data_IF_723482139225
#
_entry.id   IF_723482139225
#
_cell.length_a   1.000
_cell.length_b   1.000
_cell.length_c   1.000
_cell.angle_alpha   90.00
_cell.angle_beta   90.00
_cell.angle_gamma   90.00
#
_symmetry.space_group_name_H-M   'P 1'
#
loop_
_entity.id
_entity.type
_entity.pdbx_description
1 polymer ?
#
# COMPACT_ATOMS: atom_id res chain seq x y z
N UNK A 1 27.94 -13.52 37.20
CA UNK A 1 27.65 -13.92 36.13
C UNK A 1 27.52 -15.59 35.97
N UNK A 2 28.40 -16.44 36.36
CA UNK A 2 28.10 -17.82 36.82
C UNK A 2 26.67 -18.05 37.99
N UNK A 3 26.11 -17.08 38.96
CA UNK A 3 25.02 -17.03 39.89
C UNK A 3 23.66 -16.97 39.21
N UNK A 4 23.90 -16.39 37.62
CA UNK A 4 22.76 -16.01 36.94
C UNK A 4 22.46 -17.01 35.71
N UNK A 5 23.73 -17.88 35.30
CA UNK A 5 24.18 -19.05 34.28
C UNK A 5 23.63 -20.45 35.10
N UNK A 6 24.04 -20.40 36.86
CA UNK A 6 23.08 -21.14 37.33
C UNK A 6 21.74 -21.16 37.42
N UNK A 7 21.30 -20.06 37.70
CA UNK A 7 19.79 -20.33 37.38
C UNK A 7 19.13 -20.49 36.31
N UNK A 8 19.83 -19.97 35.09
CA UNK A 8 19.27 -20.03 33.75
C UNK A 8 19.33 -21.69 33.50
N UNK A 9 20.50 -22.51 34.09
CA UNK A 9 20.65 -23.97 33.69
C UNK A 9 19.49 -24.36 34.68
N UNK A 10 18.79 -24.21 36.00
CA UNK A 10 17.68 -24.76 36.67
C UNK A 10 16.58 -24.43 36.09
N UNK A 11 16.33 -23.37 35.15
CA UNK A 11 15.23 -23.30 34.62
C UNK A 11 15.07 -24.34 32.95
N UNK A 12 15.18 -25.28 32.81
CA UNK A 12 15.71 -26.16 32.13
C UNK A 12 14.42 -27.23 32.62
N UNK A 13 13.11 -26.54 31.93
CA UNK A 13 12.34 -27.58 31.70
C UNK A 13 10.79 -27.34 31.43
N UNK A 14 10.45 -25.69 31.32
CA UNK A 14 9.34 -25.00 30.93
C UNK A 14 9.07 -23.43 30.34
N UNK A 15 9.52 -23.82 29.01
CA UNK A 15 9.31 -22.95 27.78
C UNK A 15 7.70 -23.02 28.07
N UNK A 16 7.24 -21.93 28.53
CA UNK A 16 5.41 -21.72 28.85
C UNK A 16 5.24 -21.24 27.42
N UNK A 17 6.09 -20.23 26.62
CA UNK A 17 5.78 -19.61 25.38
C UNK A 17 5.64 -20.83 24.28
N UNK A 18 7.02 -21.45 23.97
CA UNK A 18 7.00 -22.65 23.41
C UNK A 18 5.74 -23.75 23.55
N UNK A 19 5.54 -24.06 24.20
CA UNK A 19 4.36 -24.91 24.92
C UNK A 19 2.97 -24.36 24.54
N UNK A 20 2.95 -23.15 24.33
CA UNK A 20 1.74 -22.18 24.08
C UNK A 20 1.65 -21.94 22.30
N UNK A 21 2.95 -21.92 21.83
CA UNK A 21 3.09 -21.86 20.43
C UNK A 21 2.49 -23.09 19.56
N UNK A 22 3.18 -24.04 20.34
CA UNK A 22 2.87 -25.73 19.85
C UNK A 22 1.89 -26.04 19.84
N UNK A 23 0.33 -25.48 21.16
CA UNK A 23 -0.94 -25.80 21.54
C UNK A 23 -1.26 -24.94 20.17
N UNK A 24 -1.07 -23.19 20.16
CA UNK A 24 -1.55 -22.69 19.21
C UNK A 24 -1.93 -23.03 18.06
N UNK A 25 -0.14 -23.77 17.18
CA UNK A 25 -0.05 -24.09 15.92
C UNK A 25 -1.45 -25.41 16.13
N UNK A 26 -1.50 -26.46 16.72
CA UNK A 26 -2.17 -27.63 17.14
C UNK A 26 -3.41 -27.52 16.31
N UNK A 27 -3.63 -26.23 17.30
CA UNK A 27 -5.16 -25.87 16.70
C UNK A 27 -5.50 -25.59 15.74
N UNK A 28 -4.73 -24.65 15.14
CA UNK A 28 -4.87 -23.91 13.91
C UNK A 28 -5.05 -24.95 12.51
N UNK A 29 -3.67 -25.75 13.18
CA UNK A 29 -3.84 -26.95 12.08
C UNK A 29 -4.71 -27.82 11.88
N UNK A 30 -5.54 -28.56 13.29
CA UNK A 30 -6.47 -29.00 13.62
C UNK A 30 -7.72 -28.33 12.67
N UNK A 31 -7.94 -27.18 13.00
CA UNK A 31 -9.25 -26.72 11.98
C UNK A 31 -9.36 -26.07 11.08
N UNK A 32 -7.94 -26.13 10.42
CA UNK A 32 -7.41 -25.65 8.84
C UNK A 32 -6.29 -26.30 8.50
N UNK A 33 -5.76 -27.32 7.88
CA UNK A 33 -5.00 -28.23 7.97
C UNK A 33 -3.75 -27.61 6.50
N UNK A 34 -4.50 -26.50 5.65
CA UNK A 34 -3.87 -25.98 4.82
C UNK A 34 -3.45 -24.48 5.24
N UNK A 35 -3.78 -24.16 6.24
CA UNK A 35 -3.81 -22.65 6.89
C UNK A 35 -1.74 -22.69 6.79
N UNK A 36 -1.60 -21.62 6.69
CA UNK A 36 -0.22 -21.05 6.42
C UNK A 36 -0.13 -20.02 7.42
N UNK A 37 0.86 -20.36 8.39
CA UNK A 37 1.26 -19.79 10.02
C UNK A 37 2.57 -18.51 9.81
N UNK A 38 2.84 -17.49 10.06
CA UNK A 38 3.37 -16.79 10.08
C UNK A 38 3.85 -16.47 11.78
N UNK A 39 5.17 -16.92 12.26
CA UNK A 39 5.66 -16.56 13.38
C UNK A 39 6.78 -15.72 13.12
N UNK A 40 6.56 -14.18 14.07
CA UNK A 40 7.38 -13.30 14.09
C UNK A 40 8.20 -13.79 15.24
N UNK A 41 9.72 -13.53 15.12
CA UNK A 41 10.28 -12.84 16.55
C UNK A 41 11.48 -11.82 16.29
N UNK A 42 11.91 -11.47 17.24
CA UNK A 42 12.76 -10.17 17.08
C UNK A 42 14.03 -10.48 17.23
N UNK A 43 14.27 -11.74 17.44
CA UNK A 43 16.05 -12.10 17.89
C UNK A 43 16.05 -13.23 16.37
N UNK A 44 17.28 -13.41 15.85
CA UNK A 44 17.63 -14.49 15.25
C UNK A 44 17.75 -16.17 15.23
N UNK A 45 18.68 -15.69 16.82
CA UNK A 45 19.03 -17.26 17.91
C UNK A 45 17.87 -17.61 18.13
N UNK A 46 16.72 -16.74 18.50
CA UNK A 46 15.14 -17.42 18.80
C UNK A 46 14.46 -18.27 17.35
N UNK A 47 14.65 -17.25 16.40
CA UNK A 47 14.19 -18.38 15.01
C UNK A 47 15.13 -19.24 15.12
N UNK A 48 15.95 -19.41 14.81
CA UNK A 48 17.13 -21.11 14.79
C UNK A 48 16.31 -22.02 15.68
N UNK A 49 16.27 -21.11 17.08
CA UNK A 49 15.63 -22.61 18.22
C UNK A 49 14.10 -22.76 17.72
N UNK A 50 13.51 -22.12 17.63
CA UNK A 50 12.15 -22.37 16.79
C UNK A 50 11.92 -23.04 15.82
N UNK A 51 12.74 -22.85 14.81
CA UNK A 51 12.60 -23.58 13.40
C UNK A 51 13.03 -25.09 13.82
N UNK A 52 14.23 -25.42 14.47
CA UNK A 52 14.77 -26.34 15.05
C UNK A 52 13.40 -27.81 15.95
N UNK A 53 12.68 -26.93 16.46
CA UNK A 53 11.49 -27.43 16.85
C UNK A 53 10.17 -27.80 15.96
N UNK A 54 9.88 -26.66 15.63
CA UNK A 54 9.06 -27.00 15.09
C UNK A 54 9.42 -27.81 13.22
N UNK A 55 10.67 -27.92 12.39
CA UNK A 55 10.72 -28.43 11.52
C UNK A 55 10.43 -30.39 11.94
N UNK A 56 10.54 -30.46 12.94
CA UNK A 56 10.30 -32.10 13.95
C UNK A 56 8.74 -32.43 13.59
N UNK A 57 7.86 -31.70 13.07
CA UNK A 57 6.40 -31.84 12.70
C UNK A 57 6.17 -31.34 11.77
N UNK A 58 6.36 -30.02 11.22
CA UNK A 58 6.01 -29.03 10.11
C UNK A 58 6.84 -29.00 9.04
N UNK A 59 6.66 -28.67 7.61
CA UNK A 59 7.61 -27.79 6.61
C UNK A 59 7.50 -26.80 7.15
N UNK A 60 8.71 -26.55 7.11
CA UNK A 60 9.14 -25.05 7.73
C UNK A 60 9.97 -23.87 7.04
N UNK A 61 9.78 -23.05 7.17
CA UNK A 61 10.27 -21.83 6.01
C UNK A 61 10.97 -20.56 6.76
N UNK A 62 12.28 -20.36 6.53
CA UNK A 62 12.86 -19.34 7.84
C UNK A 62 13.40 -18.17 6.84
N UNK A 63 13.07 -16.53 7.46
CA UNK A 63 13.51 -15.01 6.51
C UNK A 63 14.21 -14.41 7.56
N UNK A 64 15.44 -14.45 7.24
CA UNK A 64 16.29 -13.46 8.29
C UNK A 64 17.12 -12.13 7.85
N UNK A 65 17.71 -10.98 8.14
CA UNK A 65 17.86 -10.20 7.91
C UNK A 65 19.27 -10.06 6.92
N UNK A 66 20.09 -11.31 7.28
CA UNK A 66 21.06 -11.18 6.63
C UNK A 66 20.84 -12.42 4.95
N UNK A 67 19.83 -12.35 4.59
CA UNK A 67 19.25 -13.47 3.39
C UNK A 67 19.51 -12.48 2.30
N UNK A 68 19.99 -12.62 1.22
CA UNK A 68 20.00 -12.13 -0.32
C UNK A 68 18.30 -12.02 -0.67
N UNK A 69 17.95 -11.49 -2.00
CA UNK A 69 16.91 -10.93 -2.10
C UNK A 69 16.28 -12.22 -2.81
N UNK A 70 17.30 -12.64 -3.56
CA UNK A 70 16.70 -13.89 -4.42
C UNK A 70 16.49 -15.05 -3.57
N UNK A 71 17.23 -15.16 -2.37
CA UNK A 71 16.81 -16.38 -1.31
C UNK A 71 15.46 -16.05 -0.89
N UNK A 72 15.34 -14.71 -0.08
CA UNK A 72 14.08 -14.43 0.06
C UNK A 72 12.79 -14.71 -0.50
N UNK A 73 13.00 -14.30 -2.28
CA UNK A 73 11.80 -14.95 -2.93
C UNK A 73 11.90 -16.41 -3.45
N UNK A 74 12.68 -16.93 -3.27
CA UNK A 74 11.96 -18.19 -3.26
C UNK A 74 12.08 -19.03 -2.33
N UNK A 75 12.06 -18.68 -0.53
CA UNK A 75 11.76 -19.17 0.11
C UNK A 75 10.33 -18.78 0.26
N UNK A 76 9.91 -17.46 -0.18
CA UNK A 76 8.46 -17.14 -0.36
C UNK A 76 7.35 -18.03 -0.90
N UNK A 77 8.39 -18.00 -2.62
CA UNK A 77 7.62 -19.27 -2.98
C UNK A 77 7.21 -20.38 -2.45
N UNK A 78 8.08 -20.97 -1.70
CA UNK A 78 8.26 -22.49 -0.99
C UNK A 78 7.02 -22.09 -0.13
N UNK A 79 6.90 -20.60 0.79
CA UNK A 79 5.84 -20.53 1.99
C UNK A 79 4.30 -20.94 1.05
N UNK A 80 4.15 -19.95 -0.17
CA UNK A 80 3.24 -19.95 -1.07
C UNK A 80 2.38 -20.94 -1.45
N UNK A 81 3.45 -22.14 -1.97
CA UNK A 81 2.78 -23.37 -2.58
C UNK A 81 2.15 -24.01 -1.44
N UNK A 82 0.86 -24.31 -2.02
CA UNK A 82 0.21 -25.17 -1.29
C UNK A 82 0.57 -26.65 -0.29
N UNK A 83 2.03 -26.62 -1.28
CA UNK A 83 2.46 -28.64 -0.52
C UNK A 83 4.09 -28.11 -0.12
N UNK A 84 4.12 -26.42 -0.20
CA UNK A 84 5.52 -26.55 0.37
C UNK A 84 5.15 -25.75 1.96
N UNK A 85 6.12 -25.37 2.60
CA UNK A 85 6.42 -24.56 3.99
C UNK A 85 4.88 -24.17 4.57
N UNK A 86 4.74 -24.91 5.71
CA UNK A 86 3.03 -24.65 6.53
C UNK A 86 3.63 -23.35 7.14
N UNK A 87 4.64 -23.68 7.47
CA UNK A 87 4.89 -22.21 8.85
C UNK A 87 6.14 -21.51 8.29
N UNK A 88 6.11 -20.01 8.29
CA UNK A 88 7.65 -19.17 8.32
C UNK A 88 7.74 -18.84 9.57
N UNK A 89 9.13 -18.94 9.98
CA UNK A 89 9.64 -18.25 11.07
C UNK A 89 10.82 -17.30 10.69
N UNK A 90 10.05 -15.86 11.19
CA UNK A 90 11.07 -14.55 10.44
C UNK A 90 10.74 -13.76 11.50
N UNK A 91 12.15 -12.83 11.29
CA UNK A 91 12.68 -11.83 11.55
C UNK A 91 12.35 -10.64 11.06
N UNK A 92 12.35 -9.11 11.65
CA UNK A 92 11.03 -7.79 11.63
C UNK A 92 12.37 -7.28 10.40
N UNK A 93 13.42 -7.96 10.97
CA UNK A 93 14.65 -7.06 9.71
C UNK A 93 14.71 -7.48 8.40
N UNK A 94 13.94 -8.70 8.21
CA UNK A 94 13.45 -9.48 6.98
C UNK A 94 12.05 -9.51 6.80
N UNK A 95 11.25 -9.10 7.49
CA UNK A 95 9.83 -8.84 6.75
C UNK A 95 9.36 -8.01 6.34
N UNK A 96 10.21 -6.68 6.52
CA UNK A 96 10.03 -5.56 5.74
C UNK A 96 9.91 -5.57 4.00
N UNK A 97 8.91 -4.71 3.21
CA UNK A 97 8.68 -5.01 2.24
C UNK A 97 8.68 -6.21 1.09
N UNK A 98 7.81 -7.66 2.30
CA UNK A 98 7.30 -8.59 1.81
C UNK A 98 5.85 -7.91 1.39
N UNK A 99 5.32 -8.75 0.94
CA UNK A 99 3.79 -9.36 0.90
C UNK A 99 3.38 -10.44 0.94
N UNK A 100 2.77 -10.50 2.44
CA UNK A 100 2.47 -11.53 3.01
C UNK A 100 0.80 -12.13 2.59
N UNK A 101 0.23 -11.28 2.26
CA UNK A 101 -1.70 -11.71 1.84
C UNK A 101 -1.67 -12.67 1.69
N UNK A 102 -1.03 -13.99 1.11
CA UNK A 102 -0.88 -15.06 1.33
C UNK A 102 -1.32 -16.10 2.46
N UNK A 103 -0.92 -15.43 3.37
CA UNK A 103 -1.50 -16.22 4.84
C UNK A 103 -2.52 -15.20 5.71
N UNK A 104 -2.98 -15.79 6.38
CA UNK A 104 -3.91 -14.60 7.75
C UNK A 104 -4.07 -15.28 8.81
N UNK A 105 -2.81 -15.96 9.37
CA UNK A 105 -2.66 -15.99 10.87
C UNK A 105 -1.38 -15.51 11.11
N UNK A 106 -1.05 -14.55 11.76
CA UNK A 106 0.37 -14.31 12.17
C UNK A 106 0.28 -14.35 13.96
N UNK A 107 1.30 -15.24 14.26
CA UNK A 107 2.03 -15.29 15.80
C UNK A 107 2.96 -13.99 15.63
N UNK A 108 2.93 -13.47 16.53
CA UNK A 108 3.99 -12.66 17.47
C UNK A 108 4.47 -13.58 18.35
N UNK A 109 6.00 -14.41 18.82
CA UNK A 109 6.29 -15.03 19.88
C UNK A 109 6.82 -13.72 20.51
N UNK A 110 7.63 -12.65 19.92
CA UNK A 110 7.82 -11.37 20.73
C UNK A 110 7.70 -10.36 19.97
N UNK A 111 6.39 -9.34 20.75
CA UNK A 111 6.17 -8.62 20.43
C UNK A 111 7.01 -7.33 20.57
N UNK A 112 6.76 -6.43 19.11
CA UNK A 112 7.74 -5.40 19.51
C UNK A 112 7.58 -4.40 20.06
N UNK A 113 7.88 -3.91 20.99
CA UNK A 113 7.63 -2.52 22.05
C UNK A 113 7.14 -1.26 21.06
N UNK A 114 8.05 -0.78 19.66
CA UNK A 114 7.22 0.01 19.11
C UNK A 114 5.79 -0.26 18.25
N UNK A 115 5.27 0.38 18.10
CA UNK A 115 3.90 0.38 17.74
C UNK A 115 3.64 0.05 16.30
N UNK A 116 4.46 1.03 15.78
CA UNK A 116 4.54 1.47 13.93
C UNK A 116 5.19 0.01 13.75
N UNK A 117 6.12 -0.54 14.79
CA UNK A 117 6.55 -2.28 13.84
C UNK A 117 5.49 -3.00 14.03
N UNK A 118 5.01 -3.40 15.02
CA UNK A 118 3.26 -3.83 15.05
C UNK A 118 2.99 -3.51 14.22
N UNK A 119 2.57 -2.39 13.22
CA UNK A 119 1.64 -2.13 12.61
C UNK A 119 2.02 -1.89 11.47
N UNK A 120 3.00 -2.13 11.09
CA UNK A 120 3.86 -2.68 9.81
C UNK A 120 3.93 -3.64 9.47
N UNK A 121 3.86 -4.77 10.50
CA UNK A 121 3.88 -6.64 10.77
C UNK A 121 2.86 -6.82 10.27
N UNK A 122 1.41 -5.94 10.84
CA UNK A 122 0.13 -6.93 10.83
C UNK A 122 -0.43 -6.03 9.34
N UNK A 123 0.36 -4.88 8.49
CA UNK A 123 -0.05 -4.47 7.28
C UNK A 123 0.82 -4.89 5.94
N UNK A 124 1.66 -6.49 6.80
CA UNK A 124 2.18 -7.42 5.70
C UNK A 124 1.28 -7.93 5.07
N UNK A 125 0.06 -8.61 5.70
CA UNK A 125 -0.80 -9.72 5.59
C UNK A 125 -2.35 -8.77 5.63
N UNK A 126 -2.79 -8.20 6.33
CA UNK A 126 -3.81 -6.95 6.36
C UNK A 126 -3.73 -5.96 5.71
N UNK A 127 -3.62 -6.04 4.28
CA UNK A 127 -3.64 -5.17 3.32
C UNK A 127 -5.04 -4.87 2.38
N UNK A 128 -5.70 -3.85 1.99
CA UNK A 128 -6.64 -3.77 0.66
C UNK A 128 -6.78 -4.95 -0.13
N UNK A 129 -7.75 -6.13 -0.12
CA UNK A 129 -7.90 -6.99 -0.99
C UNK A 129 -7.49 -8.29 -0.11
N UNK A 130 -7.51 -8.44 0.84
CA UNK A 130 -7.57 -9.83 2.01
C UNK A 130 -8.90 -10.24 2.09
N UNK A 131 -10.02 -10.76 2.02
CA UNK A 131 -11.08 -11.21 1.57
C UNK A 131 -11.40 -12.41 3.58
N UNK A 132 -10.20 -12.61 3.74
CA UNK A 132 -9.85 -14.09 4.69
C UNK A 132 -9.59 -13.40 6.07
N UNK A 133 -10.18 -13.19 7.62
CA UNK A 133 -10.12 -12.91 8.28
C UNK A 133 -8.85 -13.33 9.08
N UNK A 134 -8.16 -12.02 9.23
CA UNK A 134 -6.95 -12.20 9.89
C UNK A 134 -6.71 -12.47 11.40
N UNK A 135 -5.82 -13.44 11.71
CA UNK A 135 -5.85 -13.79 13.15
C UNK A 135 -4.69 -13.37 13.57
N UNK A 136 -4.56 -12.57 14.57
CA UNK A 136 -3.50 -11.36 15.07
C UNK A 136 -2.84 -12.59 16.39
N UNK A 137 -1.80 -13.36 16.83
CA UNK A 137 -1.67 -14.11 18.40
C UNK A 137 -0.99 -13.45 18.83
N UNK A 138 -0.57 -12.36 19.63
CA UNK A 138 0.36 -11.84 20.24
C UNK A 138 0.72 -12.55 21.40
N UNK A 139 1.95 -13.12 21.73
CA UNK A 139 2.38 -13.72 22.77
C UNK A 139 3.01 -12.37 24.11
N UNK A 140 2.83 -12.82 25.05
CA UNK A 140 3.11 -11.39 26.42
C UNK A 140 2.76 -12.54 27.66
N UNK A 141 4.36 -12.45 28.33
CA UNK A 141 4.21 -12.94 29.36
C UNK A 141 4.15 -12.27 30.61
N UNK A 142 2.94 -13.16 31.53
CA UNK A 142 2.25 -12.41 32.57
C UNK A 142 3.15 -12.11 33.68
N UNK A 143 2.83 -10.82 34.35
CA UNK A 143 3.64 -10.81 35.45
C UNK A 143 4.75 -10.16 35.40
N UNK A 144 5.12 -9.24 34.26
CA UNK A 144 6.43 -8.77 33.58
C UNK A 144 5.96 -7.39 33.87
N UNK A 145 6.55 -6.26 34.02
CA UNK A 145 6.01 -5.17 33.58
C UNK A 145 6.32 -4.64 31.83
N UNK A 146 6.91 -5.66 31.38
CA UNK A 146 7.06 -5.52 29.54
C UNK A 146 5.45 -5.91 29.41
N UNK A 147 4.92 -7.22 29.84
CA UNK A 147 3.96 -7.55 29.84
C UNK A 147 2.26 -6.95 29.93
N UNK A 148 2.54 -6.42 31.35
CA UNK A 148 1.70 -5.25 31.64
C UNK A 148 1.41 -4.35 30.43
N UNK A 149 2.36 -3.44 30.30
CA UNK A 149 1.92 -2.36 29.51
C UNK A 149 1.59 -2.63 28.31
N UNK A 150 2.62 -4.00 27.69
CA UNK A 150 2.36 -4.57 26.13
C UNK A 150 0.68 -4.75 25.68
N UNK A 151 0.32 -5.55 27.50
CA UNK A 151 -1.49 -6.39 27.34
C UNK A 151 -2.01 -4.65 26.90
N UNK A 152 -1.87 -3.65 28.04
CA UNK A 152 -2.81 -2.83 28.30
C UNK A 152 -2.91 -1.89 27.03
N UNK A 153 -1.82 -1.87 25.89
CA UNK A 153 -1.66 -1.70 24.76
C UNK A 153 -2.51 -2.05 23.88
N UNK A 154 -2.60 -2.94 23.61
CA UNK A 154 -3.23 -4.10 22.93
C UNK A 154 -4.48 -4.44 23.05
N UNK A 155 -5.14 -4.05 24.54
CA UNK A 155 -6.28 -4.14 24.62
C UNK A 155 -6.92 -2.22 24.41
N UNK A 156 -5.94 -1.67 24.23
CA UNK A 156 -6.28 0.15 23.84
C UNK A 156 -6.68 -0.54 22.52
N UNK A 157 -5.82 -0.81 21.52
CA UNK A 157 -5.94 -1.04 20.31
C UNK A 157 -6.97 -1.16 19.64
N UNK A 158 -7.55 -2.67 20.35
CA UNK A 158 -8.98 -3.57 20.29
C UNK A 158 -9.99 -2.57 20.35
N UNK A 159 -9.91 -1.40 21.63
CA UNK A 159 -11.20 -0.58 21.99
C UNK A 159 -11.05 0.17 21.34
N UNK A 160 -10.23 0.69 20.51
CA UNK A 160 -10.09 1.80 19.01
C UNK A 160 -10.67 1.39 17.80
N UNK A 161 -10.17 -0.18 17.94
CA UNK A 161 -10.38 -0.80 16.32
C UNK A 161 -12.08 -1.00 16.63
N UNK A 162 -12.93 -1.55 17.64
CA UNK A 162 -14.34 -1.73 17.75
C UNK A 162 -14.88 -0.42 17.64
N UNK A 163 -14.05 1.27 17.77
CA UNK A 163 -14.78 2.24 18.06
C UNK A 163 -14.45 2.78 16.59
N UNK A 164 -13.80 2.64 15.85
CA UNK A 164 -13.24 2.93 14.58
C UNK A 164 -13.94 1.64 13.51
N UNK A 165 -14.60 1.27 13.65
CA UNK A 165 -14.96 0.03 12.89
C UNK A 165 -13.87 -0.62 11.68
N UNK A 166 -13.07 -0.74 12.28
CA UNK A 166 -11.75 -1.50 11.99
C UNK A 166 -10.83 -1.17 11.01
N UNK A 167 -10.65 0.05 10.82
CA UNK A 167 -10.38 0.91 10.13
C UNK A 167 -8.61 1.14 10.77
N UNK A 168 -8.08 0.49 12.28
CA UNK A 168 -7.18 1.15 12.94
C UNK A 168 -5.61 0.71 12.71
N UNK A 169 -5.39 -0.37 11.48
CA UNK A 169 -4.33 -0.74 11.48
C UNK A 169 -3.27 0.31 10.64
N UNK A 170 -3.78 1.50 9.90
CA UNK A 170 -3.48 2.80 9.54
C UNK A 170 -3.02 3.57 10.16
N UNK A 171 -3.27 3.31 11.52
CA UNK A 171 -3.07 5.00 12.73
C UNK A 171 -2.70 4.76 13.64
N UNK A 172 -2.02 3.03 14.02
CA UNK A 172 -1.53 3.13 15.56
C UNK A 172 -0.42 3.38 15.86
N UNK A 173 0.28 3.97 14.49
CA UNK A 173 1.85 4.11 14.58
C UNK A 173 1.61 6.14 14.98
N UNK A 174 0.42 6.58 15.27
CA UNK A 174 -0.25 7.97 14.87
C UNK A 174 -0.59 7.95 16.31
N UNK A 175 -1.16 6.78 16.85
CA UNK A 175 -1.53 7.16 18.24
C UNK A 175 -1.28 6.89 19.10
N UNK A 176 -0.12 5.84 19.17
CA UNK A 176 1.12 5.68 20.46
C UNK A 176 2.61 5.92 19.57
N UNK A 177 3.41 6.38 20.12
CA UNK A 177 4.75 6.69 19.44
C UNK A 177 5.48 5.49 20.45
N UNK A 178 6.68 5.39 19.94
CA UNK A 178 7.58 4.55 21.06
C UNK A 178 8.28 5.71 21.73
N UNK A 179 8.16 6.64 22.18
CA UNK A 179 8.05 7.53 23.01
C UNK A 179 7.37 7.79 23.99
N UNK A 180 6.11 7.67 23.73
CA UNK A 180 5.56 7.83 24.80
C UNK A 180 5.56 6.37 25.55
N UNK A 181 5.60 5.68 25.12
CA UNK A 181 6.11 4.42 25.34
C UNK A 181 7.39 4.33 26.64
N UNK A 182 8.20 4.77 26.06
CA UNK A 182 9.59 4.82 26.73
C UNK A 182 9.54 5.58 28.00
N UNK A 183 8.83 7.19 27.88
CA UNK A 183 7.98 7.52 28.68
C UNK A 183 7.61 7.07 30.27
N UNK A 184 6.09 6.17 29.70
CA UNK A 184 5.74 5.15 30.35
C UNK A 184 6.29 4.01 31.29
N UNK A 185 7.30 3.58 30.75
CA UNK A 185 8.11 2.44 31.16
C UNK A 185 8.72 2.93 32.12
N UNK A 186 9.35 4.29 31.87
CA UNK A 186 10.40 4.91 32.90
C UNK A 186 9.44 5.24 34.41
N UNK A 187 8.39 6.01 34.09
CA UNK A 187 7.50 6.23 35.02
C UNK A 187 6.76 4.79 36.25
N UNK A 188 6.68 3.83 35.21
CA UNK A 188 6.17 2.25 35.55
C UNK A 188 7.36 1.85 36.96
N UNK A 189 8.03 1.55 36.55
CA UNK A 189 9.59 1.19 37.07
C UNK A 189 10.12 2.42 38.13
N UNK A 190 9.62 3.37 38.32
CA UNK A 190 9.53 4.22 39.93
C UNK A 190 8.08 4.30 40.63
N UNK A 191 7.43 3.11 40.53
CA UNK A 191 6.05 3.54 41.00
C UNK A 191 5.86 2.07 41.39
N UNK A 192 5.03 1.55 42.59
CA UNK A 192 4.37 0.18 42.53
C UNK A 192 3.42 -0.08 42.16
N UNK A 193 3.27 -1.33 41.49
CA UNK A 193 2.77 -2.20 40.83
C UNK A 193 1.01 -1.43 41.17
N UNK A 194 0.53 -1.08 42.33
CA UNK A 194 -0.78 -0.82 43.02
C UNK A 194 -0.82 0.65 42.32
N UNK A 195 -0.43 1.25 41.64
CA UNK A 195 0.09 2.59 40.77
C UNK A 195 -0.47 2.63 39.56
N UNK A 196 0.54 1.47 39.14
CA UNK A 196 0.24 1.39 37.57
C UNK A 196 -0.97 1.24 36.85
N UNK A 197 -2.08 1.33 37.30
CA UNK A 197 -3.30 2.02 36.55
C UNK A 197 -3.69 3.42 36.79
N UNK A 198 -3.09 3.85 37.37
CA UNK A 198 -3.56 5.79 38.14
C UNK A 198 -1.96 6.21 36.48
N UNK A 199 -1.05 5.90 36.56
CA UNK A 199 -0.26 6.44 35.33
C UNK A 199 -0.85 5.66 34.07
N UNK A 200 -1.16 4.70 33.87
CA UNK A 200 -1.60 4.26 32.26
C UNK A 200 -3.05 5.45 31.92
N UNK A 201 -3.71 5.76 33.21
CA UNK A 201 -4.76 6.95 32.62
C UNK A 201 -4.09 7.87 31.99
N UNK A 202 -2.84 7.95 32.40
CA UNK A 202 -2.49 9.44 31.68
C UNK A 202 -2.12 9.02 30.16
N UNK A 203 -1.61 7.75 29.66
CA UNK A 203 -1.79 7.13 28.50
C UNK A 203 -3.32 7.35 28.01
N UNK A 204 -3.77 7.05 28.28
CA UNK A 204 -5.81 6.90 27.99
C UNK A 204 -6.27 7.71 27.80
N UNK A 205 -5.78 9.02 28.52
CA UNK A 205 -6.22 10.52 28.15
C UNK A 205 -5.17 10.97 26.73
N UNK A 206 -4.17 10.54 26.10
CA UNK A 206 -3.02 11.32 25.09
C UNK A 206 -3.91 10.57 24.00
N UNK A 207 -3.73 9.16 24.32
CA UNK A 207 -4.78 7.62 22.79
C UNK A 207 -6.20 8.91 22.74
N UNK A 208 -6.67 9.21 23.57
CA UNK A 208 -8.06 9.61 23.46
C UNK A 208 -8.11 11.18 22.37
N UNK A 209 -7.59 11.63 22.89
CA UNK A 209 -6.95 13.15 22.61
C UNK A 209 -6.88 12.50 21.39
N UNK A 210 -5.52 12.26 20.56
CA UNK A 210 -4.85 11.87 19.31
C UNK A 210 -5.81 11.08 18.42
N UNK A 211 -6.81 10.29 18.89
CA UNK A 211 -8.29 9.29 18.47
C UNK A 211 -8.81 10.46 17.91
N UNK A 212 -9.14 11.30 18.88
CA UNK A 212 -10.53 12.80 19.04
C UNK A 212 -9.98 13.46 17.62
N UNK A 213 -8.61 14.01 17.18
CA UNK A 213 -7.86 14.80 16.34
C UNK A 213 -8.29 13.89 14.97
N UNK A 214 -7.96 12.56 15.31
CA UNK A 214 -8.04 11.60 13.98
C UNK A 214 -9.64 11.72 13.42
N UNK A 215 -10.22 11.30 14.38
CA UNK A 215 -11.60 11.66 14.20
C UNK A 215 -12.29 12.67 13.36
N UNK A 216 -11.79 14.20 14.20
CA UNK A 216 -12.31 14.93 13.04
C UNK A 216 -11.35 15.33 11.92
N UNK A 217 -9.86 14.68 11.80
CA UNK A 217 -9.23 14.89 10.75
C UNK A 217 -10.42 13.78 9.18
N UNK A 218 -10.48 12.47 9.80
CA UNK A 218 -11.33 11.72 8.67
C UNK A 218 -12.84 12.11 8.49
N UNK A 219 -13.69 13.00 9.57
CA UNK A 219 -15.07 13.78 8.97
C UNK A 219 -14.42 15.06 8.12
N UNK A 220 -13.62 16.14 8.39
CA UNK A 220 -13.42 17.11 7.23
C UNK A 220 -12.77 16.07 6.49
N UNK A 221 -11.90 15.06 5.95
CA UNK A 221 -11.79 14.16 4.88
C UNK A 221 -13.09 13.82 4.06
N UNK A 222 -13.70 13.12 4.88
CA UNK A 222 -14.81 12.15 4.24
C UNK A 222 -16.02 13.55 3.97
N UNK A 223 -15.75 14.63 4.50
CA UNK A 223 -16.92 16.03 3.93
C UNK A 223 -15.92 16.01 2.27
N UNK A 224 -14.61 15.99 2.84
CA UNK A 224 -13.80 15.81 1.17
C UNK A 224 -13.59 14.69 0.49
N UNK A 225 -13.99 13.22 1.24
CA UNK A 225 -14.47 12.22 0.14
C UNK A 225 -15.46 12.25 -0.65
N UNK A 226 -14.45 12.34 -1.79
CA UNK A 226 -15.46 11.61 -3.20
C UNK A 226 -16.67 11.22 -2.75
N UNK A 227 -17.71 11.66 -3.02
CA UNK A 227 -18.84 11.26 -2.62
C UNK A 227 -19.18 9.96 -2.77
N UNK A 228 -19.64 9.33 -1.85
CA UNK A 228 -19.68 7.39 -1.79
C UNK A 228 -20.36 7.19 -2.80
N UNK A 229 -21.12 7.97 -3.55
CA UNK A 229 -21.88 7.76 -4.89
C UNK A 229 -20.28 7.84 -5.93
N UNK A 230 -19.57 8.48 -5.72
CA UNK A 230 -18.52 8.51 -6.51
C UNK A 230 -17.31 7.70 -6.55
N UNK A 231 -17.25 6.54 -4.96
CA UNK A 231 -16.16 6.32 -4.90
C UNK A 231 -17.54 4.52 -5.17
N UNK A 232 -18.39 4.84 -5.09
CA UNK A 232 -18.97 3.50 -5.73
C UNK A 232 -19.14 3.76 -7.23
N UNK A 233 -18.89 5.11 -7.91
CA UNK A 233 -18.63 5.50 -9.41
C UNK A 233 -16.98 5.36 -9.57
N UNK A 234 -15.90 5.47 -8.68
CA UNK A 234 -14.94 5.02 -9.11
C UNK A 234 -14.18 3.74 -8.94
N UNK A 235 -15.18 2.32 -7.99
CA UNK A 235 -15.07 1.23 -8.29
C UNK A 235 -15.71 0.85 -9.20
N UNK A 236 -16.43 1.49 -9.81
CA UNK A 236 -17.41 1.42 -10.85
C UNK A 236 -16.93 1.84 -12.69
N UNK A 237 -16.38 3.12 -12.38
CA UNK A 237 -14.99 3.55 -13.23
C UNK A 237 -13.78 2.82 -13.42
N UNK A 238 -13.57 2.52 -11.94
CA UNK A 238 -12.31 1.49 -12.07
C UNK A 238 -12.55 0.40 -12.67
N UNK A 239 -13.54 -0.10 -12.57
CA UNK A 239 -14.25 -1.69 -13.08
C UNK A 239 -14.91 -1.02 -14.37
N UNK A 240 -15.04 -0.02 -14.66
CA UNK A 240 -15.49 -0.04 -16.04
C UNK A 240 -14.40 1.24 -16.97
N UNK A 241 -13.39 1.58 -16.55
CA UNK A 241 -12.86 2.52 -17.78
C UNK A 241 -11.87 1.29 -18.56
N UNK A 242 -11.73 -0.02 -17.73
CA UNK A 242 -10.52 -0.91 -18.54
C UNK A 242 -10.92 -2.28 -18.10
N UNK A 243 -11.56 -2.81 -19.00
CA UNK A 243 -12.10 -4.46 -18.88
C UNK A 243 -10.19 -5.21 -18.60
N UNK A 244 -11.02 -6.15 -17.80
CA UNK A 244 -9.28 -7.22 -17.53
C UNK A 244 -9.53 -7.86 -18.62
N UNK A 245 -10.48 -7.74 -19.34
CA UNK A 245 -10.65 -8.58 -21.34
C UNK A 245 -9.81 -7.31 -21.92
N UNK A 246 -10.04 -5.72 -21.79
CA UNK A 246 -9.42 -5.09 -22.64
C UNK A 246 -7.60 -5.40 -22.64
N UNK A 247 -6.97 -5.40 -21.18
CA UNK A 247 -5.62 -5.60 -21.12
C UNK A 247 -5.41 -6.46 -21.73
N UNK A 248 -5.94 -7.73 -21.50
CA UNK A 248 -5.88 -9.51 -22.18
C UNK A 248 -6.00 -9.25 -24.00
N UNK A 249 -7.37 -8.42 -24.16
CA UNK A 249 -7.51 -8.61 -26.00
C UNK A 249 -6.13 -7.53 -26.46
N UNK A 250 -5.81 -6.50 -26.03
CA UNK A 250 -4.80 -5.67 -26.26
C UNK A 250 -3.58 -6.58 -26.31
N UNK A 251 -2.97 -7.56 -25.39
CA UNK A 251 -1.92 -8.11 -25.16
C UNK A 251 -1.83 -9.42 -26.16
N UNK A 252 -2.58 -10.09 -26.22
CA UNK A 252 -3.35 -11.02 -27.33
C UNK A 252 -3.03 -10.47 -28.38
N UNK A 253 -3.61 -9.59 -28.82
CA UNK A 253 -3.38 -8.58 -30.64
C UNK A 253 -1.84 -8.60 -30.63
N UNK A 254 -1.62 -7.24 -29.68
CA UNK A 254 -0.25 -7.50 -29.71
C UNK A 254 0.93 -8.58 -30.12
N UNK A 255 0.63 -9.22 -29.28
CA UNK A 255 1.90 -10.96 -29.19
C UNK A 255 1.53 -11.24 -30.39
N UNK A 256 0.17 -11.57 -30.92
CA UNK A 256 -0.01 -12.18 -31.97
C UNK A 256 0.71 -11.74 -32.99
N UNK A 257 0.36 -10.54 -33.74
CA UNK A 257 0.57 -9.63 -34.00
C UNK A 257 2.20 -9.57 -34.95
N UNK A 258 2.98 -9.76 -33.59
CA UNK A 258 4.58 -9.44 -33.72
C UNK A 258 5.12 -10.78 -33.37
N UNK A 259 4.21 -11.94 -33.88
CA UNK A 259 4.78 -13.58 -33.87
C UNK A 259 5.48 -13.94 -32.59
N UNK A 260 4.59 -13.53 -31.51
CA UNK A 260 4.64 -14.18 -30.39
C UNK A 260 3.15 -14.95 -30.41
N UNK A 261 3.39 -15.72 -29.06
CA UNK A 261 2.11 -16.44 -28.47
C UNK A 261 1.79 -16.48 -27.06
N UNK A 262 0.07 -16.10 -27.36
CA UNK A 262 -0.26 -16.22 -25.87
C UNK A 262 -0.92 -17.76 -25.63
N UNK A 263 -0.49 -18.32 -24.70
CA UNK A 263 -0.80 -19.82 -24.15
C UNK A 263 -1.94 -20.29 -22.77
N UNK A 264 -3.17 -20.48 -22.69
CA UNK A 264 -3.96 -20.76 -21.21
C UNK A 264 -2.75 -22.26 -21.15
N UNK A 265 -2.48 -21.92 -19.83
CA UNK A 265 -2.00 -23.34 -19.22
C UNK A 265 -2.92 -23.62 -18.06
N UNK A 266 -3.56 -23.06 -17.78
CA UNK A 266 -4.39 -22.93 -16.19
C UNK A 266 -5.38 -21.97 -16.22
N UNK A 267 -6.06 -22.20 -14.46
CA UNK A 267 -7.12 -21.17 -14.28
C UNK A 267 -6.79 -19.96 -14.88
N UNK A 268 -7.68 -19.67 -15.46
CA UNK A 268 -6.95 -18.14 -16.18
C UNK A 268 -5.39 -17.68 -15.89
N UNK A 269 -4.64 -18.54 -15.51
CA UNK A 269 -3.16 -18.42 -16.18
C UNK A 269 -2.58 -18.39 -17.62
N UNK A 270 -1.84 -17.39 -17.93
CA UNK A 270 -1.32 -17.26 -19.18
C UNK A 270 0.36 -17.50 -19.35
N UNK A 271 0.78 -18.42 -20.00
CA UNK A 271 2.29 -18.22 -20.93
C UNK A 271 2.65 -17.75 -22.16
N UNK A 272 2.72 -15.92 -21.95
CA UNK A 272 2.92 -15.52 -23.33
C UNK A 272 4.59 -15.64 -23.23
N UNK A 273 4.91 -15.93 -24.77
CA UNK A 273 5.88 -15.77 -25.23
C UNK A 273 6.05 -14.50 -26.14
N UNK A 274 6.66 -13.70 -25.52
CA UNK A 274 7.02 -12.27 -25.97
C UNK A 274 7.94 -12.30 -27.36
N UNK A 275 7.27 -11.32 -28.25
CA UNK A 275 7.95 -10.94 -29.26
C UNK A 275 9.86 -10.55 -28.92
N UNK A 276 10.50 -10.46 -29.89
CA UNK A 276 11.88 -10.50 -30.15
C UNK A 276 12.14 -8.71 -28.81
N UNK A 277 12.01 -8.27 -29.74
CA UNK A 277 12.00 -6.47 -29.21
C UNK A 277 11.43 -6.39 -27.97
N UNK A 278 10.15 -6.94 -27.40
CA UNK A 278 9.89 -6.71 -26.05
C UNK A 278 10.37 -7.77 -25.18
N UNK A 279 11.11 -9.09 -25.52
CA UNK A 279 11.93 -10.01 -24.44
C UNK A 279 13.31 -8.92 -24.74
N UNK A 280 14.05 -8.41 -25.50
CA UNK A 280 14.93 -7.89 -25.50
C UNK A 280 15.01 -6.89 -24.21
N UNK A 281 13.58 -5.89 -24.13
CA UNK A 281 13.72 -4.63 -23.38
C UNK A 281 13.31 -5.07 -22.04
N UNK A 282 12.37 -6.20 -22.08
CA UNK A 282 12.11 -6.71 -20.44
C UNK A 282 13.44 -7.95 -20.05
N UNK A 283 14.06 -8.01 -20.71
CA UNK A 283 15.08 -9.15 -20.26
C UNK A 283 15.10 -10.52 -20.24
N UNK A 284 13.52 -10.81 -20.79
CA UNK A 284 13.39 -12.56 -20.57
C UNK A 284 11.93 -12.60 -21.82
N UNK A 285 11.91 -13.64 -22.44
CA UNK A 285 11.37 -14.12 -23.33
C UNK A 285 10.27 -15.03 -23.49
N UNK A 286 9.55 -15.19 -22.30
CA UNK A 286 8.69 -16.09 -21.79
C UNK A 286 8.29 -15.37 -20.58
N UNK A 287 7.23 -15.32 -20.70
CA UNK A 287 6.47 -14.68 -19.19
C UNK A 287 5.07 -15.34 -18.89
N UNK A 288 4.98 -15.75 -17.32
CA UNK A 288 3.51 -16.30 -16.93
C UNK A 288 3.23 -15.52 -16.06
N UNK A 289 1.83 -15.16 -15.96
CA UNK A 289 0.76 -14.35 -15.33
C UNK A 289 -0.39 -14.77 -15.56
N UNK A 290 -1.32 -13.28 -14.79
CA UNK A 290 -2.94 -13.69 -14.93
C UNK A 290 -3.74 -12.29 -14.77
N UNK A 291 -4.48 -12.04 -16.01
CA UNK A 291 -5.35 -10.74 -15.93
C UNK A 291 -6.33 -10.58 -15.46
N UNK A 292 -6.78 -11.76 -14.22
CA UNK A 292 -7.63 -11.56 -13.05
C UNK A 292 -6.97 -11.02 -12.36
N UNK A 293 -7.31 -10.31 -11.19
CA UNK A 293 -7.36 -9.97 -10.06
C UNK A 293 -7.18 -10.73 -8.44
N UNK A 294 -8.09 -11.80 -9.00
CA UNK A 294 -8.93 -12.49 -7.95
C UNK A 294 -7.53 -13.25 -7.83
N UNK A 295 -7.30 -13.92 -9.04
CA UNK A 295 -6.39 -15.44 -9.45
C UNK A 295 -5.05 -14.65 -9.23
N UNK A 296 -4.73 -13.51 -9.49
CA UNK A 296 -3.60 -12.95 -8.72
C UNK A 296 -3.04 -12.67 -7.40
N UNK A 297 -4.28 -12.23 -6.56
CA UNK A 297 -4.43 -12.65 -4.78
C UNK A 297 -4.08 -14.06 -4.80
N UNK A 298 -4.65 -14.95 -5.08
CA UNK A 298 -4.54 -16.63 -4.49
C UNK A 298 -3.60 -17.83 -5.43
N UNK A 299 -2.34 -16.84 -6.24
CA UNK A 299 -1.43 -16.82 -6.45
C UNK A 299 0.26 -16.87 -6.69
N UNK A 300 0.95 -17.15 -7.23
CA UNK A 300 2.25 -16.01 -7.42
C UNK A 300 2.36 -15.58 -8.85
N UNK A 301 1.58 -15.69 -9.44
CA UNK A 301 1.51 -15.42 -10.82
C UNK A 301 1.58 -13.61 -10.69
N UNK A 302 2.13 -12.92 -11.66
CA UNK A 302 2.14 -12.13 -12.18
C UNK A 302 0.78 -10.97 -12.39
N UNK A 303 0.08 -10.05 -11.80
CA UNK A 303 -1.19 -9.15 -12.18
C UNK A 303 -0.83 -8.47 -13.43
N UNK A 304 -1.25 -8.94 -14.56
CA UNK A 304 -0.97 -8.42 -16.03
C UNK A 304 -2.42 -7.06 -16.03
N UNK A 305 -1.43 -5.92 -15.45
CA UNK A 305 -2.42 -4.99 -16.12
C UNK A 305 -1.48 -3.88 -16.09
N UNK A 306 -2.30 -2.87 -16.90
CA UNK A 306 -1.65 -1.15 -16.93
C UNK A 306 -0.77 -0.98 -15.55
N UNK A 307 0.38 -0.32 -15.94
CA UNK A 307 1.69 -0.44 -14.58
C UNK A 307 2.37 -1.61 -14.55
N UNK A 308 2.00 -2.91 -15.22
CA UNK A 308 3.18 -3.94 -15.19
C UNK A 308 3.87 -3.64 -16.28
N UNK A 309 4.96 -3.50 -15.65
CA UNK A 309 6.62 -2.89 -16.51
C UNK A 309 6.23 -4.26 -17.71
N UNK A 310 6.15 -4.97 -18.47
CA UNK A 310 5.74 -5.63 -19.56
C UNK A 310 4.77 -5.40 -20.63
N UNK A 311 3.41 -5.06 -19.60
CA UNK A 311 2.46 -4.81 -20.61
C UNK A 311 2.65 -3.29 -20.99
N UNK A 312 3.47 -2.41 -20.00
CA UNK A 312 4.43 -1.10 -19.84
C UNK A 312 5.01 -0.93 -21.27
N UNK A 313 5.57 -1.71 -21.31
CA UNK A 313 6.93 -1.74 -22.78
C UNK A 313 6.04 -2.38 -23.86
N UNK A 314 5.04 -3.34 -23.92
CA UNK A 314 4.20 -3.60 -25.02
C UNK A 314 3.74 -2.16 -25.20
N UNK A 315 2.71 -1.10 -24.45
CA UNK A 315 1.94 -0.32 -24.68
C UNK A 315 2.97 0.74 -25.56
N UNK A 316 4.50 1.14 -24.81
CA UNK A 316 4.95 2.07 -25.35
C UNK A 316 5.67 1.90 -26.68
N UNK A 317 6.18 0.43 -27.26
CA UNK A 317 6.71 -0.05 -28.22
C UNK A 317 5.20 0.01 -29.53
N UNK A 318 4.11 0.00 -29.14
CA UNK A 318 2.65 0.13 -29.55
C UNK A 318 2.65 1.73 -29.70
N UNK A 319 2.84 2.71 -29.49
CA UNK A 319 2.85 3.86 -29.33
C UNK A 319 3.98 4.78 -30.11
N UNK A 320 4.92 4.06 -30.86
CA UNK A 320 5.85 4.46 -31.96
C UNK A 320 4.73 4.76 -33.10
N UNK A 321 5.50 5.85 -33.65
CA UNK A 321 4.94 6.42 -34.88
C UNK A 321 4.64 5.14 -35.55
N UNK A 322 3.52 5.55 -36.58
CA UNK A 322 2.99 4.66 -37.47
C UNK A 322 2.03 5.10 -38.40
N UNK A 323 2.62 4.68 -39.81
CA UNK A 323 1.40 4.84 -40.74
C UNK A 323 0.59 3.53 -40.92
N UNK A 324 -1.27 3.66 -41.03
CA UNK A 324 -1.80 2.55 -41.24
C UNK A 324 -3.20 3.07 -42.37
N UNK A 325 -3.08 1.82 -43.10
CA UNK A 325 -4.36 2.02 -44.31
C UNK A 325 -5.27 1.74 -44.16
N UNK A 326 -6.55 2.22 -44.18
CA UNK A 326 -8.00 2.26 -44.02
C UNK A 326 -8.75 1.97 -44.89
N UNK A 327 -9.69 1.76 -44.86
CA UNK A 327 -11.15 1.82 -45.85
C UNK A 327 -12.65 2.62 -44.88
N UNK A 328 -12.60 3.61 -45.71
CA UNK A 328 -14.39 3.86 -45.21
C UNK A 328 -14.96 4.57 -46.29
N UNK A 329 -16.33 4.14 -46.20
CA UNK A 329 -17.81 4.66 -47.11
C UNK A 329 -17.42 6.40 -48.00
N UNK A 330 -16.77 7.08 -46.46
CA UNK A 330 -17.55 8.44 -46.64
C UNK A 330 -16.26 9.76 -46.51
N UNK A 331 -15.14 8.43 -45.87
CA UNK A 331 -13.59 9.26 -45.73
C UNK A 331 -12.71 9.13 -46.34
N UNK A 332 -12.46 10.50 -47.01
CA UNK A 332 -11.00 10.36 -48.05
C UNK A 332 -9.88 11.61 -47.24
N UNK A 333 -8.95 10.65 -47.24
CA UNK A 333 -7.36 11.94 -46.56
C UNK A 333 -7.10 10.99 -45.62
N UNK A 334 -6.29 12.31 -44.72
CA UNK A 334 -5.53 11.84 -43.47
C UNK A 334 -6.36 11.93 -42.28
N UNK A 335 -6.35 10.97 -41.66
CA UNK A 335 -6.12 11.48 -40.03
C UNK A 335 -5.06 11.25 -39.11
N UNK A 336 -4.46 12.09 -38.58
CA UNK A 336 -3.36 12.35 -37.42
C UNK A 336 -3.70 12.27 -36.01
N UNK A 337 -3.22 11.03 -35.51
CA UNK A 337 -3.72 11.02 -33.92
C UNK A 337 -2.44 11.37 -33.42
N UNK A 338 -2.72 12.40 -32.17
CA UNK A 338 -1.61 12.91 -31.25
C UNK A 338 -2.13 13.08 -30.27
N UNK A 339 -0.85 12.69 -29.53
CA UNK A 339 -0.59 12.09 -27.80
C UNK A 339 -0.56 13.87 -27.39
N UNK A 340 -1.50 14.50 -26.65
CA UNK A 340 -1.30 15.62 -25.40
C UNK A 340 -1.40 15.26 -24.34
N UNK A 341 0.48 14.97 -23.84
CA UNK A 341 0.41 14.70 -22.50
C UNK A 341 1.13 16.11 -21.82
N UNK A 342 0.96 16.54 -20.34
CA UNK A 342 1.53 17.61 -19.69
C UNK A 342 1.93 17.22 -18.46
N UNK A 343 3.30 17.19 -18.65
CA UNK A 343 4.33 17.08 -17.47
C UNK A 343 4.99 18.18 -16.91
N UNK A 344 5.30 17.53 -15.29
CA UNK A 344 5.00 18.69 -14.46
C UNK A 344 7.06 18.22 -14.27
N UNK A 345 7.57 19.05 -13.67
CA UNK A 345 8.78 19.65 -13.14
C UNK A 345 9.82 18.25 -12.97
N UNK A 346 9.07 17.36 -12.07
CA UNK A 346 9.33 15.98 -11.76
C UNK A 346 9.65 15.10 -12.85
N UNK A 347 8.72 15.39 -14.26
CA UNK A 347 8.87 14.40 -15.31
C UNK A 347 7.28 13.69 -15.25
N UNK A 348 6.41 13.50 -13.85
CA UNK A 348 5.38 13.17 -14.19
C UNK A 348 4.55 13.39 -14.97
N UNK A 349 3.84 12.67 -15.93
CA UNK A 349 2.16 13.07 -16.21
C UNK A 349 1.50 13.12 -15.57
N UNK A 350 0.62 14.58 -15.72
CA UNK A 350 -0.75 15.40 -14.59
C UNK A 350 -2.10 14.75 -15.91
N UNK A 351 -1.50 14.93 -17.03
CA UNK A 351 -2.71 14.99 -18.07
C UNK A 351 -2.26 14.39 -19.42
N UNK A 352 -2.89 13.65 -19.83
CA UNK A 352 -2.66 12.99 -21.01
C UNK A 352 -3.99 12.57 -21.82
N UNK A 353 -4.34 12.75 -23.11
CA UNK A 353 -5.26 12.89 -24.17
C UNK A 353 -4.88 12.07 -25.33
N UNK A 354 -5.45 11.26 -26.04
CA UNK A 354 -5.42 11.43 -27.87
C UNK A 354 -6.61 12.22 -28.38
N UNK A 355 -5.76 12.72 -29.62
CA UNK A 355 -7.26 13.77 -30.12
C UNK A 355 -6.74 13.36 -31.92
N UNK A 356 -7.58 12.86 -32.24
CA UNK A 356 -7.75 12.71 -33.90
C UNK A 356 -7.73 14.11 -34.49
N UNK A 357 -7.25 14.62 -35.94
CA UNK A 357 -7.50 15.48 -36.58
C UNK A 357 -7.37 15.15 -38.03
N UNK A 358 -8.38 15.39 -38.58
CA UNK A 358 -8.21 15.24 -40.31
C UNK A 358 -7.22 16.06 -40.90
N UNK A 359 -7.11 16.11 -42.14
CA UNK A 359 -6.47 16.74 -43.23
C UNK A 359 -6.90 17.98 -42.96
N UNK A 360 -8.75 18.42 -43.43
CA UNK A 360 -9.08 19.92 -43.11
C UNK A 360 -8.71 20.56 -42.19
N UNK A 361 -8.34 20.10 -40.55
CA UNK A 361 -8.06 20.44 -39.64
C UNK A 361 -9.51 20.09 -38.42
N UNK A 362 -10.45 19.57 -38.95
CA UNK A 362 -11.50 19.25 -38.37
C UNK A 362 -11.25 18.20 -36.68
N UNK A 363 -11.69 18.12 -35.82
CA UNK A 363 -11.33 17.02 -34.71
C UNK A 363 -11.73 16.00 -35.01
N UNK A 364 -11.40 15.02 -34.76
CA UNK A 364 -11.97 13.74 -34.78
C UNK A 364 -11.49 13.09 -33.69
N UNK A 365 -12.69 12.18 -33.17
CA UNK A 365 -12.96 11.32 -32.01
C UNK A 365 -11.74 10.35 -32.01
N UNK A 366 -11.25 9.75 -31.39
CA UNK A 366 -9.85 8.48 -31.89
C UNK A 366 -10.71 7.37 -31.83
N UNK A 367 -11.93 7.23 -31.15
CA UNK A 367 -12.79 6.23 -31.39
C UNK A 367 -12.96 5.44 -32.56
N UNK A 368 -13.01 6.44 -33.59
CA UNK A 368 -13.09 6.23 -35.27
C UNK A 368 -12.33 5.21 -35.66
N UNK A 369 -11.75 4.88 -35.31
CA UNK A 369 -10.68 3.63 -35.78
C UNK A 369 -11.10 2.33 -35.70
N UNK A 370 -12.41 2.22 -34.61
CA UNK A 370 -12.96 1.24 -34.42
C UNK A 370 -14.12 0.89 -35.55
N UNK A 371 -14.26 2.13 -36.21
CA UNK A 371 -15.52 1.96 -37.34
C UNK A 371 -14.53 1.79 -39.21
N UNK A 372 -12.80 1.73 -38.75
CA UNK A 372 -12.55 2.14 -39.76
C UNK A 372 -11.77 0.39 -40.33
N UNK A 373 -12.11 0.13 -41.65
CA UNK A 373 -11.81 -1.03 -42.12
C UNK A 373 -10.10 -1.84 -42.44
N UNK A 374 -9.69 -1.92 -42.20
CA UNK A 374 -8.34 -2.84 -42.74
C UNK A 374 -8.16 -2.11 -44.08
N UNK A 375 -7.37 -1.74 -44.60
CA UNK A 375 -6.50 -1.62 -46.16
C UNK A 375 -5.64 -2.67 -46.31
N UNK A 376 -5.83 -3.61 -47.62
CA UNK A 376 -4.70 -4.11 -47.80
C UNK A 376 -4.16 -4.00 -49.05
N UNK A 377 -4.15 -2.69 -49.76
CA UNK A 377 -2.77 -2.39 -51.17
C UNK A 377 -1.93 -1.35 -50.61
N UNK A 378 -0.98 -2.04 -50.57
CA UNK A 378 0.10 -0.98 -50.54
C UNK A 378 0.37 -0.16 -51.77
N UNK A 379 -0.11 -0.13 -52.94
CA UNK A 379 -0.37 0.40 -54.25
C UNK A 379 -1.00 1.85 -53.93
N UNK A 380 -1.90 2.03 -52.95
CA UNK A 380 -2.52 3.12 -52.75
C UNK A 380 -2.29 3.77 -51.19
N UNK A 381 -0.37 3.60 -51.14
CA UNK A 381 -0.08 3.99 -49.92
C UNK A 381 0.13 5.56 -50.27
N UNK A 382 -0.04 6.56 -50.22
CA UNK A 382 0.16 8.20 -50.07
C UNK A 382 1.39 8.45 -49.98
N UNK A 383 1.87 9.29 -51.03
CA UNK A 383 3.99 9.29 -50.96
C UNK A 383 4.10 10.14 -49.71
N UNK A 384 5.29 9.90 -49.18
CA UNK A 384 5.68 10.35 -47.85
C UNK A 384 5.31 11.45 -47.68
N UNK A 385 6.22 12.60 -48.46
CA UNK A 385 6.55 13.86 -48.52
C UNK A 385 4.88 14.89 -48.61
N UNK A 386 3.78 14.12 -48.96
CA UNK A 386 2.62 14.72 -49.12
C UNK A 386 2.32 14.71 -47.04
N UNK A 387 2.29 13.57 -46.64
CA UNK A 387 1.93 13.09 -45.21
C UNK A 387 3.13 14.24 -44.32
N UNK A 388 4.11 14.82 -44.69
CA UNK A 388 4.99 15.31 -43.66
C UNK A 388 4.34 17.08 -43.97
N UNK A 389 4.00 17.39 -45.25
CA UNK A 389 3.75 19.17 -45.45
C UNK A 389 2.76 19.20 -44.42
N UNK A 390 1.40 18.39 -44.77
CA UNK A 390 0.00 18.24 -43.70
C UNK A 390 0.63 17.64 -42.43
N UNK A 391 1.66 16.82 -41.68
CA UNK A 391 1.54 17.14 -39.96
C UNK A 391 2.26 18.47 -39.96
N UNK A 392 3.05 19.49 -40.38
CA UNK A 392 3.86 20.24 -39.72
C UNK A 392 2.29 21.08 -40.15
N UNK A 393 1.21 21.39 -41.13
CA UNK A 393 0.48 22.68 -41.19
C UNK A 393 -0.60 21.93 -39.93
N UNK A 394 -0.39 20.80 -39.35
CA UNK A 394 -2.05 20.44 -38.31
C UNK A 394 -0.63 20.84 -36.68
N UNK A 395 0.79 20.65 -36.79
CA UNK A 395 1.57 20.66 -35.41
C UNK A 395 1.30 21.85 -35.30
N UNK A 396 1.20 23.26 -35.92
CA UNK A 396 0.73 24.49 -35.41
C UNK A 396 -0.57 24.48 -34.84
N UNK A 397 -1.52 23.59 -35.75
CA UNK A 397 -2.97 23.83 -34.72
C UNK A 397 -3.07 23.12 -33.69
N UNK A 398 -2.32 22.52 -33.38
CA UNK A 398 -2.40 21.65 -32.50
C UNK A 398 -1.46 21.45 -30.96
N UNK A 399 -0.09 22.51 -31.20
CA UNK A 399 0.48 23.21 -30.38
C UNK A 399 -0.24 24.33 -29.56
N UNK A 400 -1.41 24.91 -30.45
CA UNK A 400 -2.05 25.77 -29.87
C UNK A 400 -3.37 25.49 -28.84
N UNK A 401 -3.54 23.96 -29.60
CA UNK A 401 -4.77 22.86 -28.28
C UNK A 401 -4.24 22.87 -27.11
N UNK A 402 -2.72 21.85 -27.16
CA UNK A 402 -2.17 22.28 -26.29
C UNK A 402 -1.81 23.23 -25.31
N UNK A 403 -1.71 24.34 -25.31
CA UNK A 403 -1.25 25.79 -24.65
C UNK A 403 -2.43 26.16 -23.65
N UNK A 404 -3.58 25.88 -24.98
CA UNK A 404 -5.10 26.34 -23.85
C UNK A 404 -5.48 25.05 -22.81
N UNK A 405 -4.61 23.49 -23.19
CA UNK A 405 -5.20 22.51 -22.37
C UNK A 405 -4.33 22.41 -20.81
N UNK A 406 -2.78 23.08 -21.21
CA UNK A 406 -1.54 23.46 -20.41
C UNK A 406 -2.10 24.40 -19.39
N UNK A 407 -2.58 25.72 -20.13
CA UNK A 407 -3.34 27.31 -19.21
C UNK A 407 -4.59 26.19 -18.56
N UNK A 408 -5.80 25.92 -18.93
CA UNK A 408 -6.59 25.18 -18.19
C UNK A 408 -6.22 24.17 -16.80
N UNK A 409 -5.17 23.32 -16.97
CA UNK A 409 -4.97 22.28 -16.14
C UNK A 409 -4.34 23.06 -15.13
N UNK A 410 -3.38 24.30 -15.73
CA UNK A 410 -2.76 25.10 -14.36
C UNK A 410 -3.42 25.69 -13.50
N UNK A 411 -5.06 26.53 -14.52
CA UNK A 411 -5.55 27.49 -13.73
C UNK A 411 -6.55 26.03 -12.69
N UNK A 412 -6.73 25.14 -12.92
CA UNK A 412 -7.25 24.12 -12.22
C UNK A 412 -6.76 24.15 -10.66
N UNK A 413 -5.04 23.72 -11.20
CA UNK A 413 -4.08 23.14 -10.09
C UNK A 413 -3.63 24.75 -9.32
N UNK A 414 -3.96 25.80 -9.73
CA UNK A 414 -3.65 27.09 -8.56
C UNK A 414 -4.86 27.19 -8.06
N UNK A 415 -6.21 26.82 -8.34
CA UNK A 415 -7.29 27.26 -7.97
C UNK A 415 -7.51 26.03 -6.62
N UNK A 416 -6.60 24.88 -7.10
CA UNK A 416 -7.48 23.70 -5.50
C UNK A 416 -6.09 24.50 -4.83
N UNK A 417 -4.57 24.94 -5.00
CA UNK A 417 -3.76 25.33 -4.11
C UNK A 417 -4.39 26.09 -3.07
N UNK A 418 -4.72 27.69 -3.93
CA UNK A 418 -5.54 28.50 -2.93
C UNK A 418 -6.57 28.24 -2.05
N UNK A 419 -7.30 27.28 -2.56
CA UNK A 419 -7.83 26.60 -1.84
C UNK A 419 -7.73 25.38 -0.76
N UNK A 420 -6.68 25.00 -0.18
CA UNK A 420 -6.17 23.92 0.58
C UNK A 420 -5.32 25.01 1.15
N UNK A 421 -4.51 26.12 0.45
CA UNK A 421 -3.92 27.60 1.74
C UNK A 421 -4.60 28.03 2.56
N UNK A 422 -6.29 28.68 1.96
CA UNK A 422 -6.86 29.15 2.78
C UNK A 422 -7.71 28.38 3.66
N UNK A 423 -7.96 27.04 3.69
CA UNK A 423 -8.56 26.11 4.48
C UNK A 423 -7.40 25.86 5.74
N UNK A 424 -6.16 25.79 5.25
CA UNK A 424 -5.03 25.84 6.18
C UNK A 424 -5.17 27.14 7.34
N UNK A 425 -5.00 28.32 6.57
CA UNK A 425 -4.91 29.35 7.24
C UNK A 425 -5.76 30.05 8.40
N UNK A 426 -7.72 29.39 7.67
CA UNK A 426 -9.07 29.52 8.54
C UNK A 426 -8.73 28.82 10.37
N UNK A 427 -7.88 27.22 9.75
CA UNK A 427 -8.01 26.37 10.61
C UNK A 427 -7.02 26.40 11.91
N UNK A 428 -5.72 27.04 11.48
CA UNK A 428 -4.65 27.73 12.37
C UNK A 428 -5.32 29.14 13.00
N UNK A 429 -5.93 29.78 12.53
CA UNK A 429 -6.81 30.73 12.80
C UNK A 429 -7.72 30.74 13.84
N UNK A 430 -8.71 30.12 13.75
CA UNK A 430 -9.56 29.21 14.79
C UNK A 430 -8.83 28.78 15.83
N UNK A 431 -7.95 27.82 15.72
CA UNK A 431 -6.96 27.26 16.90
C UNK A 431 -6.85 28.27 17.94
N UNK A 432 -5.74 29.70 17.00
CA UNK A 432 -5.30 30.02 18.45
C UNK A 432 -6.05 31.25 18.80
N UNK A 433 -7.24 31.32 18.30
CA UNK A 433 -8.31 32.36 18.71
C UNK A 433 -9.01 31.42 20.09
N UNK A 434 -9.03 30.10 19.92
CA UNK A 434 -8.89 29.05 21.15
C UNK A 434 -8.60 29.08 22.09
N UNK A 435 -7.35 28.84 21.68
CA UNK A 435 -5.86 29.34 23.05
C UNK A 435 -6.22 30.23 23.20
N UNK A 436 -6.04 31.26 22.99
CA UNK A 436 -5.89 32.83 23.71
C UNK A 436 -7.28 33.01 24.39
N UNK A 437 -8.58 32.66 24.11
CA UNK A 437 -9.85 32.11 24.93
C UNK A 437 -9.21 31.74 26.31
N UNK A 438 -9.11 30.71 26.34
CA UNK A 438 -8.41 29.91 27.18
C UNK A 438 -7.46 30.65 28.05
N UNK A 439 -6.26 31.20 27.66
CA UNK A 439 -5.30 31.66 28.26
C UNK A 439 -5.97 32.69 28.87
N UNK A 440 -6.81 33.52 28.45
CA UNK A 440 -7.79 34.92 29.00
C UNK A 440 -8.41 34.25 30.52
N UNK A 441 -9.06 33.00 29.89
CA UNK A 441 -9.58 32.35 31.04
C UNK A 441 -9.07 32.08 32.21
N UNK A 442 -7.74 31.52 31.69
CA UNK A 442 -6.67 30.98 32.84
C UNK A 442 -6.18 32.32 34.03
N UNK A 443 -5.90 34.03 33.10
CA UNK A 443 -5.41 34.87 33.51
C UNK A 443 -6.61 35.46 34.59
N UNK A 444 -7.52 35.15 34.34
CA UNK A 444 -9.33 35.42 34.85
C UNK A 444 -9.20 34.48 36.21
N UNK A 445 -9.00 33.35 36.12
CA UNK A 445 -8.46 32.40 37.03
C UNK A 445 -7.57 32.34 38.38
N UNK A 446 -6.16 32.82 37.57
CA UNK A 446 -5.64 33.46 38.55
C UNK A 446 -5.57 34.96 39.33
N UNK A 447 -6.33 35.43 38.67
CA UNK A 447 -6.54 36.98 39.49
C UNK A 447 -7.78 37.05 40.20
N UNK A 448 -8.97 35.66 40.10
CA UNK A 448 -9.74 35.45 41.17
C UNK A 448 -9.70 34.58 42.27
N UNK A 449 -7.98 34.35 42.25
CA UNK A 449 -7.75 32.91 43.38
C UNK A 449 -6.26 33.47 43.74
N UNK A 450 -6.13 34.46 44.48
CA UNK A 450 -4.77 34.79 44.60
C UNK A 450 -3.58 33.59 44.89
N UNK A 451 -4.03 32.71 45.53
CA UNK A 451 -3.31 31.25 46.44
C UNK A 451 -2.69 30.46 45.06
N UNK A 452 -2.94 31.13 43.85
CA UNK A 452 -2.79 30.11 42.24
C UNK A 452 -0.91 30.73 42.11
N UNK A 453 -0.94 32.30 42.33
CA UNK A 453 0.11 33.20 41.97
C UNK A 453 1.43 32.67 42.34
N UNK A 454 1.71 31.27 43.48
CA UNK A 454 2.48 31.40 44.67
C UNK A 454 2.57 29.64 44.64
N UNK A 455 2.03 29.29 43.23
CA UNK A 455 1.93 27.95 42.50
C UNK A 455 2.90 28.28 41.24
N UNK A 456 2.62 29.78 40.40
CA UNK A 456 3.49 30.16 39.06
C UNK A 456 5.16 30.74 39.31
N UNK A 457 4.92 31.28 40.88
CA UNK A 457 6.62 31.22 41.38
C UNK A 457 7.24 30.38 41.92
N UNK A 458 6.84 29.12 41.56
CA UNK A 458 7.70 27.74 41.57
C UNK A 458 8.18 27.79 40.45
N UNK A 459 7.54 27.65 39.30
CA UNK A 459 7.64 26.86 38.15
C UNK A 459 9.20 27.65 37.40
N UNK A 460 8.98 29.18 38.11
CA UNK A 460 10.26 29.91 37.38
C UNK A 460 11.23 30.68 38.47
N UNK A 461 11.58 29.14 39.56
CA UNK A 461 13.24 29.31 39.84
C UNK A 461 14.07 28.22 38.30
N UNK A 462 14.44 29.45 38.01
CA UNK A 462 15.96 28.92 36.99
C UNK A 462 16.79 28.07 37.96
N UNK A 463 16.96 26.79 37.01
CA UNK A 463 18.19 25.76 37.16
C UNK A 463 19.03 26.28 36.06
#
# INVERSE_FOLDING_TARGET
>A
MLAILKKIDGISGRDSKLKTLLEWIEKIKSSDRSAKIIVFTEYKDTLTYLSKILSQKYKIATIYGSMGIEDRKHVLEHFRDPNGAEIMVCTDAAGEGIDMQFSNIEINYDLPWNPTRLEQRMGRIHRIGQERKVFYYNFVIKDTLDGYILSKLLDKINSIKEALGGRVYDVLGTLVSEKDLNELFEELLRVPRERWEAEIKKLDDIVEKRRKILEKIDNLLTGYKLDRTKLEDIRKIGREAIDENEVKRFVEVFVNYRGGRVERIGDEIYKIVLPRDIAYEVGRGIIKGTFSREIALKTTYPYLVLGNRVVMAMIKAAMKDKISIFRHPYFKGFIFFFRISIIDRKGQERFGRFIGIAEDGSLINPKIVWDLEPGEDEDEAPQPGKIVEIAEKLEKKISEIALLDAENTSRKLSKIKEKSKSAVISFYSEEIAKLEEKAREYEKKVADAPHYSKLLKRVHKPE
#
